data_IF_343481838618
#
_entry.id   IF_343481838618
#
_cell.length_a   1.000
_cell.length_b   1.000
_cell.length_c   1.000
_cell.angle_alpha   90.00
_cell.angle_beta   90.00
_cell.angle_gamma   90.00
#
_symmetry.space_group_name_H-M   'P 1'
#
loop_
_entity.id
_entity.type
_entity.pdbx_description
1 polymer ?
#
# COMPACT_ATOMS: atom_id res chain seq x y z
N UNK A 1 7.07 22.10 -14.69
CA UNK A 1 6.18 21.72 -15.05
C UNK A 1 6.16 20.63 -16.39
N UNK A 2 6.58 20.72 -17.63
CA UNK A 2 6.38 19.71 -18.57
C UNK A 2 7.42 18.30 -17.83
N UNK A 3 8.33 18.00 -17.06
CA UNK A 3 9.05 17.20 -16.78
C UNK A 3 8.61 16.70 -15.81
N UNK A 4 7.85 17.14 -14.85
CA UNK A 4 6.68 16.71 -13.34
C UNK A 4 5.91 15.44 -14.28
N UNK A 5 5.02 16.00 -15.58
CA UNK A 5 4.55 15.32 -16.09
C UNK A 5 4.24 14.27 -17.15
N UNK A 6 5.74 14.31 -17.12
CA UNK A 6 6.49 13.43 -17.46
C UNK A 6 7.16 12.09 -16.81
N UNK A 7 7.69 12.47 -15.09
CA UNK A 7 7.94 11.31 -14.61
C UNK A 7 7.04 10.88 -13.66
N UNK A 8 5.91 11.35 -13.60
CA UNK A 8 4.67 10.44 -12.45
C UNK A 8 4.39 9.15 -13.32
N UNK A 9 3.71 9.04 -15.05
CA UNK A 9 3.78 7.83 -15.71
C UNK A 9 4.86 6.83 -15.62
N UNK A 10 6.25 7.17 -16.01
CA UNK A 10 7.24 6.82 -15.79
C UNK A 10 7.27 5.42 -14.46
N UNK A 11 7.18 6.69 -13.10
CA UNK A 11 7.16 6.10 -11.89
C UNK A 11 6.24 5.25 -11.65
N UNK A 12 4.71 5.55 -12.54
CA UNK A 12 3.81 4.17 -12.76
C UNK A 12 4.14 3.19 -13.07
N UNK A 13 4.53 2.93 -14.35
CA UNK A 13 5.00 2.51 -15.34
C UNK A 13 6.24 1.25 -14.33
N UNK A 14 7.18 1.32 -13.95
CA UNK A 14 7.89 0.84 -13.32
C UNK A 14 7.32 0.23 -11.74
N UNK A 15 6.91 1.08 -11.18
CA UNK A 15 6.14 1.03 -9.81
C UNK A 15 5.18 -0.59 -10.27
N UNK A 16 4.61 -0.36 -11.07
CA UNK A 16 3.36 -1.08 -11.83
C UNK A 16 4.26 -2.50 -12.58
N UNK A 17 5.08 -1.99 -12.74
CA UNK A 17 5.76 -3.66 -13.46
C UNK A 17 6.75 -4.09 -11.72
N UNK A 18 7.48 -3.50 -11.16
CA UNK A 18 8.11 -4.40 -10.07
C UNK A 18 6.52 -4.90 -8.94
N UNK A 19 5.82 -4.23 -9.02
CA UNK A 19 4.86 -4.41 -8.53
C UNK A 19 3.92 -6.04 -9.00
N UNK A 20 4.17 -6.14 -10.10
CA UNK A 20 3.13 -7.37 -10.62
C UNK A 20 4.46 -8.51 -10.90
N UNK A 21 5.28 -8.22 -11.08
CA UNK A 21 6.61 -9.09 -11.00
C UNK A 21 6.89 -9.91 -9.72
N UNK A 22 7.15 -9.24 -8.32
CA UNK A 22 6.99 -9.55 -6.64
C UNK A 22 5.94 -9.76 -6.31
N UNK A 23 5.12 -9.96 -6.80
CA UNK A 23 3.54 -9.89 -6.37
C UNK A 23 3.41 -9.18 -4.66
N UNK A 24 4.21 -7.71 -4.35
CA UNK A 24 4.07 -7.25 -3.29
C UNK A 24 3.04 -6.41 -3.11
N UNK A 25 2.24 -5.72 -4.27
CA UNK A 25 1.70 -4.88 -3.87
C UNK A 25 2.19 -3.63 -4.76
N UNK A 26 1.63 -2.47 -5.62
CA UNK A 26 2.22 -1.16 -5.78
C UNK A 26 2.60 0.01 -4.50
N UNK A 27 1.69 0.02 -3.46
CA UNK A 27 1.88 0.51 -2.45
C UNK A 27 3.79 0.62 -1.82
N UNK A 28 4.28 -0.29 -1.87
CA UNK A 28 5.86 -0.05 -1.39
C UNK A 28 6.81 -0.20 -2.35
N UNK A 29 6.28 0.47 -3.62
CA UNK A 29 7.02 1.10 -4.51
C UNK A 29 6.65 2.16 -4.76
N UNK A 30 5.86 2.29 -4.56
CA UNK A 30 4.68 4.06 -4.84
C UNK A 30 4.93 4.65 -3.56
N UNK A 31 4.42 4.45 -2.57
CA UNK A 31 4.94 5.12 -1.30
C UNK A 31 6.55 6.08 -1.68
N UNK A 32 7.35 5.04 -1.45
CA UNK A 32 8.78 5.55 -1.10
C UNK A 32 8.98 6.63 -2.30
N UNK A 33 8.94 6.11 -4.11
CA UNK A 33 8.92 7.03 -4.77
C UNK A 33 8.36 8.12 -4.94
N UNK A 34 7.06 8.57 -4.50
CA UNK A 34 6.23 9.47 -4.43
C UNK A 34 6.60 10.67 -3.05
N UNK A 35 7.09 9.97 -2.29
CA UNK A 35 7.55 10.28 -0.53
C UNK A 35 9.19 11.49 -1.33
N UNK A 36 9.84 10.16 -1.95
CA UNK A 36 11.41 11.07 -2.71
C UNK A 36 10.91 12.17 -3.23
N UNK A 37 10.08 12.17 -4.52
CA UNK A 37 9.81 13.51 -5.25
C UNK A 37 9.16 14.45 -4.59
N UNK A 38 8.12 14.27 -3.46
CA UNK A 38 7.98 15.50 -2.48
C UNK A 38 8.27 15.96 -2.02
N UNK A 39 9.88 15.29 -1.39
CA UNK A 39 11.24 15.85 -1.01
C UNK A 39 12.13 16.89 -1.38
N UNK A 40 11.79 16.23 -3.07
CA UNK A 40 12.60 16.63 -4.04
C UNK A 40 12.46 18.47 -4.47
N UNK A 41 11.00 18.26 -4.56
CA UNK A 41 10.60 19.71 -4.66
C UNK A 41 10.07 20.28 -3.24
N UNK A 42 10.56 20.02 -2.29
CA UNK A 42 10.62 21.04 -0.76
C UNK A 42 9.40 21.02 -0.14
N UNK A 43 8.73 19.51 -0.17
CA UNK A 43 7.35 19.43 0.58
C UNK A 43 8.08 19.52 1.84
N UNK A 44 7.42 19.37 2.86
CA UNK A 44 7.31 18.95 4.16
C UNK A 44 7.31 17.26 4.19
N UNK A 45 7.90 16.56 6.01
CA UNK A 45 7.70 14.56 5.71
C UNK A 45 6.02 14.99 6.05
N UNK A 46 5.51 16.19 6.90
CA UNK A 46 4.30 15.68 7.88
C UNK A 46 3.38 15.63 6.14
N UNK A 47 3.17 16.36 5.12
CA UNK A 47 2.86 16.37 3.99
C UNK A 47 3.16 15.48 3.20
N UNK A 48 3.88 15.31 2.28
CA UNK A 48 4.59 14.22 1.87
C UNK A 48 4.15 12.48 1.67
N UNK A 49 4.24 12.18 3.50
CA UNK A 49 4.46 11.08 3.59
C UNK A 49 2.78 10.96 3.86
N UNK A 50 1.64 11.61 4.02
CA UNK A 50 -0.10 10.98 3.92
C UNK A 50 -0.09 11.28 2.51
N UNK A 51 0.03 12.09 1.60
CA UNK A 51 -0.29 12.27 0.21
C UNK A 51 0.56 10.88 -0.54
N UNK A 52 1.28 11.18 -0.24
CA UNK A 52 1.88 9.07 -0.90
C UNK A 52 1.37 7.82 -0.59
N UNK A 53 0.63 8.05 0.94
CA UNK A 53 0.25 7.04 0.80
C UNK A 53 -1.30 7.05 0.51
N UNK A 54 -1.49 7.90 0.46
CA UNK A 54 -3.02 8.39 0.19
C UNK A 54 -3.52 7.91 -1.21
N UNK A 55 -2.33 8.53 -2.39
CA UNK A 55 -2.24 7.96 -3.70
C UNK A 55 -1.75 6.50 -4.12
N UNK A 56 -1.15 6.01 -3.54
CA UNK A 56 -0.80 4.17 -2.93
C UNK A 56 -2.15 3.51 -2.79
N UNK A 57 -2.98 4.01 -1.92
CA UNK A 57 -4.37 3.68 -1.98
C UNK A 57 -5.34 3.55 -2.67
N UNK A 58 -5.33 4.77 -3.29
CA UNK A 58 -6.11 5.36 -4.34
C UNK A 58 -5.81 4.09 -5.15
N UNK A 59 -4.44 3.98 -5.93
CA UNK A 59 -3.76 3.04 -7.27
C UNK A 59 -4.22 1.65 -6.32
N UNK A 60 -3.87 1.06 -5.28
CA UNK A 60 -4.58 -0.33 -5.11
C UNK A 60 -5.70 -0.07 -5.45
N UNK A 61 -6.85 0.25 -5.10
CA UNK A 61 -8.07 0.40 -5.22
C UNK A 61 -8.68 -0.09 -6.24
N UNK A 62 -7.91 0.87 -7.79
CA UNK A 62 -8.03 0.36 -8.87
C UNK A 62 -7.68 -0.49 -9.16
N UNK A 63 -6.36 -0.94 -9.26
CA UNK A 63 -5.83 -1.97 -9.29
C UNK A 63 -6.39 -3.46 -8.86
N UNK A 64 -6.96 -3.36 -7.43
CA UNK A 64 -7.82 -4.60 -7.47
C UNK A 64 -9.41 -5.09 -7.86
N UNK A 65 -9.48 -3.66 -8.39
CA UNK A 65 -10.92 -3.68 -9.11
C UNK A 65 -10.56 -4.38 -10.35
N UNK A 66 -9.22 -4.10 -11.16
CA UNK A 66 -8.97 -4.82 -12.33
C UNK A 66 -8.64 -6.28 -12.15
N UNK A 67 -7.82 -7.13 -10.94
CA UNK A 67 -7.60 -7.97 -10.81
C UNK A 67 -8.79 -9.11 -10.52
N UNK A 68 -9.62 -8.04 -9.76
CA UNK A 68 -11.00 -9.10 -9.53
C UNK A 68 -12.10 -9.35 -10.56
N UNK A 69 -12.18 -8.55 -11.83
CA UNK A 69 -12.88 -8.62 -12.89
C UNK A 69 -12.05 -9.77 -13.71
N UNK A 70 -10.83 -9.75 -13.73
CA UNK A 70 -9.68 -10.71 -13.86
C UNK A 70 -10.30 -12.52 -13.61
N UNK A 71 -10.28 -12.39 -12.09
CA UNK A 71 -10.52 -13.59 -11.11
C UNK A 71 -12.08 -13.87 -11.30
N UNK A 72 -13.23 -13.42 -11.82
CA UNK A 72 -14.28 -13.50 -11.85
C UNK A 72 -15.01 -13.88 -12.98
N UNK A 73 -13.83 -13.41 -14.18
CA UNK A 73 -14.10 -13.85 -15.47
C UNK A 73 -13.81 -15.39 -15.76
N UNK A 74 -12.53 -15.87 -15.01
CA UNK A 74 -11.94 -17.07 -15.15
C UNK A 74 -12.43 -18.20 -13.82
N UNK A 75 -13.91 -17.68 -12.84
CA UNK A 75 -14.66 -18.36 -12.18
C UNK A 75 -13.52 -19.43 -11.25
N UNK A 76 -12.19 -17.98 -10.66
CA UNK A 76 -11.47 -18.58 -9.94
C UNK A 76 -11.54 -18.46 -8.17
N UNK A 77 -12.50 -17.61 -8.06
CA UNK A 77 -12.31 -17.09 -6.40
C UNK A 77 -13.46 -18.27 -5.84
N UNK A 78 -12.79 -18.74 -4.83
CA UNK A 78 -12.92 -19.64 -3.53
C UNK A 78 -13.68 -18.48 -3.23
N UNK A 79 -14.97 -18.64 -2.91
CA UNK A 79 -16.17 -17.27 -2.04
C UNK A 79 -15.78 -18.13 -0.70
N UNK A 80 -15.92 -19.46 -0.09
CA UNK A 80 -15.40 -19.74 0.90
C UNK A 80 -14.75 -19.02 1.99
N UNK A 81 -13.41 -19.53 1.21
CA UNK A 81 -12.29 -18.80 1.45
C UNK A 81 -11.84 -17.34 1.39
N UNK A 82 -12.76 -16.86 0.75
CA UNK A 82 -12.53 -15.57 0.64
C UNK A 82 -13.19 -14.82 1.80
N UNK A 83 -14.28 -15.12 2.34
CA UNK A 83 -15.09 -14.60 3.35
C UNK A 83 -14.72 -15.13 4.62
N UNK A 84 -13.65 -15.47 4.77
CA UNK A 84 -12.77 -15.87 6.29
C UNK A 84 -12.01 -15.26 5.96
N UNK A 85 -11.21 -14.67 5.32
CA UNK A 85 -9.87 -14.15 5.07
C UNK A 85 -10.70 -12.75 5.07
N UNK A 86 -11.44 -12.60 4.26
CA UNK A 86 -11.70 -10.61 4.36
C UNK A 86 -12.51 -10.31 5.64
N UNK A 87 -13.09 -11.39 6.65
CA UNK A 87 -13.73 -11.30 8.12
C UNK A 87 -12.45 -11.27 8.92
N UNK A 88 -11.65 -11.68 8.93
CA UNK A 88 -10.25 -11.74 9.64
C UNK A 88 -9.61 -10.55 9.29
N UNK A 89 -9.64 -10.26 8.49
CA UNK A 89 -8.72 -8.86 7.64
C UNK A 89 -9.58 -7.25 7.89
N UNK A 90 -10.73 -7.43 8.27
CA UNK A 90 -12.01 -6.37 8.43
C UNK A 90 -11.66 -6.25 10.43
N UNK A 91 -11.63 -7.19 11.01
CA UNK A 91 -11.54 -7.70 12.28
C UNK A 91 -10.32 -7.00 12.88
N UNK A 92 -8.98 -7.62 12.19
CA UNK A 92 -7.82 -6.98 12.22
C UNK A 92 -7.23 -6.18 11.92
N UNK A 93 -7.79 -5.20 10.69
CA UNK A 93 -7.54 -3.90 10.24
C UNK A 93 -8.23 -2.80 11.37
N UNK A 94 -9.18 -2.88 12.09
CA UNK A 94 -10.06 -2.41 13.30
C UNK A 94 -9.64 -2.29 14.45
N UNK A 95 -9.20 -3.65 14.89
CA UNK A 95 -8.28 -3.68 16.49
C UNK A 95 -7.06 -3.07 15.91
N UNK A 96 -5.78 -3.46 14.94
CA UNK A 96 -4.73 -2.29 14.58
C UNK A 96 -5.08 -0.88 14.75
N UNK A 97 -6.19 -0.54 13.78
CA UNK A 97 -6.38 1.09 13.92
C UNK A 97 -6.56 1.79 15.25
N UNK A 98 -7.92 0.54 16.68
CA UNK A 98 -7.97 1.02 17.63
C UNK A 98 -6.74 1.48 18.47
N UNK A 99 -5.74 0.32 17.85
CA UNK A 99 -4.46 0.10 19.29
C UNK A 99 -3.60 1.12 18.85
N UNK A 100 -3.38 1.30 16.99
CA UNK A 100 -2.37 2.10 16.71
C UNK A 100 -2.64 3.75 17.40
N UNK A 101 -3.73 4.50 17.75
CA UNK A 101 -4.33 5.70 17.77
C UNK A 101 -4.35 5.77 19.64
N UNK A 102 -4.23 4.66 20.04
CA UNK A 102 -3.90 4.80 21.44
C UNK A 102 -2.63 3.97 21.63
N UNK A 103 -1.70 3.70 21.05
CA UNK A 103 -0.51 3.17 21.44
C UNK A 103 0.78 4.45 21.48
N UNK A 104 1.65 4.37 22.57
CA UNK A 104 3.22 5.22 22.34
C UNK A 104 3.29 4.28 21.16
N UNK A 105 3.81 5.68 20.36
CA UNK A 105 5.03 5.41 19.45
C UNK A 105 6.49 4.57 19.40
N UNK A 106 6.71 4.56 20.83
CA UNK A 106 7.47 3.57 21.37
C UNK A 106 7.30 1.71 20.80
N UNK A 107 5.95 2.03 21.51
CA UNK A 107 5.47 0.46 21.38
C UNK A 107 5.19 0.32 20.44
N UNK A 108 4.69 0.85 19.90
CA UNK A 108 4.73 0.73 17.90
C UNK A 108 5.53 0.02 17.21
N UNK A 109 7.14 0.74 17.69
CA UNK A 109 8.31 0.36 16.93
C UNK A 109 8.01 -0.71 17.26
N UNK A 110 8.39 -1.23 18.85
CA UNK A 110 8.72 -2.65 19.64
C UNK A 110 8.26 -3.85 18.79
N UNK A 111 6.87 -3.44 18.70
CA UNK A 111 5.97 -4.08 18.09
C UNK A 111 6.39 -4.26 16.25
N UNK A 112 6.22 -3.75 15.96
CA UNK A 112 6.61 -3.64 14.57
C UNK A 112 7.93 -4.09 14.44
N UNK A 113 8.99 -3.86 15.50
CA UNK A 113 10.97 -4.39 14.67
C UNK A 113 10.00 -5.69 15.30
N UNK A 114 9.77 -6.70 16.37
CA UNK A 114 9.31 -7.89 16.93
C UNK A 114 8.62 -8.82 15.67
N UNK A 115 7.56 -8.38 14.77
CA UNK A 115 7.13 -9.03 13.84
C UNK A 115 7.85 -8.98 12.45
N UNK A 116 8.67 -7.72 12.29
CA UNK A 116 9.58 -8.07 11.22
C UNK A 116 10.59 -8.89 11.83
N UNK A 117 11.13 -9.29 12.14
CA UNK A 117 12.23 -10.13 12.99
C UNK A 117 11.66 -11.66 13.24
N UNK A 118 10.49 -11.80 13.36
CA UNK A 118 9.99 -13.24 13.39
C UNK A 118 9.38 -13.59 12.15
N UNK A 119 9.86 -12.44 10.97
CA UNK A 119 9.16 -13.08 9.44
C UNK A 119 10.44 -13.21 8.64
N UNK A 120 11.76 -12.17 9.46
CA UNK A 120 12.39 -12.45 8.68
C UNK A 120 13.27 -14.11 8.85
#
# INVERSE_FOLDING_TARGET
>A
MMIEFLIYPLIGIVAGFLAGFFGVGGGLVIVPSLHFLYSTMGYSDEVSIPVSLGTALACIVINSLSAISVHLKNKTILWKSFLKIFSGLVIGSLFGALISTNADKEVFKKVFALFIFLVS
#
